data_IF_240434441847
#
_entry.id   IF_240434441847
#
_cell.length_a   1.000
_cell.length_b   1.000
_cell.length_c   1.000
_cell.angle_alpha   90.00
_cell.angle_beta   90.00
_cell.angle_gamma   90.00
#
_symmetry.space_group_name_H-M   'P 1'
#
loop_
_entity.id
_entity.type
_entity.pdbx_description
1 polymer ?
#
# COMPACT_ATOMS: atom_id res chain seq x y z
N UNK A 1 1.75 7.83 3.54
CA UNK A 1 2.78 6.69 4.53
C UNK A 1 1.84 6.62 6.22
N UNK A 2 1.67 7.83 6.83
CA UNK A 2 0.64 7.47 7.98
C UNK A 2 0.22 6.56 8.23
N UNK A 3 -1.33 6.83 7.39
CA UNK A 3 -2.36 5.94 7.43
C UNK A 3 -2.06 4.34 6.93
N UNK A 4 -1.26 4.29 6.23
CA UNK A 4 -0.72 2.93 5.94
C UNK A 4 -0.47 2.30 7.15
N UNK A 5 0.42 2.65 7.71
CA UNK A 5 1.38 2.11 8.85
C UNK A 5 0.46 2.05 10.00
N UNK A 6 -0.77 3.41 10.26
CA UNK A 6 -1.42 3.07 11.08
C UNK A 6 -2.69 1.85 10.79
N UNK A 7 -2.71 1.49 9.73
CA UNK A 7 -3.65 0.21 9.46
C UNK A 7 -2.44 -0.82 9.52
N UNK A 8 -1.68 -1.32 9.30
CA UNK A 8 -1.12 -2.15 10.27
C UNK A 8 -0.50 -2.24 11.43
N UNK A 9 -0.78 -0.92 11.90
CA UNK A 9 -0.34 -1.42 13.27
C UNK A 9 -2.06 -1.27 14.18
N UNK A 10 -3.03 -1.09 13.42
CA UNK A 10 -4.04 -1.94 14.20
C UNK A 10 -4.57 -3.50 14.25
N UNK A 11 -3.46 -4.14 13.69
CA UNK A 11 -3.49 -6.02 13.66
C UNK A 11 -2.33 -6.26 14.51
N UNK A 12 -0.83 -5.53 14.64
CA UNK A 12 -0.13 -6.11 15.41
C UNK A 12 0.75 -4.79 15.56
N UNK A 13 1.76 -4.70 16.77
CA UNK A 13 2.94 -4.09 16.78
C UNK A 13 4.03 -4.53 16.14
N UNK A 14 5.00 -4.10 15.32
CA UNK A 14 6.00 -3.81 14.22
C UNK A 14 6.98 -3.00 14.51
N UNK A 15 8.13 -3.64 14.03
CA UNK A 15 9.97 -3.12 13.97
C UNK A 15 9.41 -2.15 12.57
N UNK A 16 10.11 -1.36 12.43
CA UNK A 16 10.55 -0.85 11.04
C UNK A 16 11.13 -1.59 10.09
N UNK A 17 11.63 -2.22 9.92
CA UNK A 17 11.76 -3.76 9.54
C UNK A 17 10.92 -4.25 8.23
N UNK A 18 10.02 -4.60 9.48
CA UNK A 18 8.56 -5.42 9.21
C UNK A 18 7.71 -4.80 8.38
N UNK A 19 7.52 -3.43 9.00
CA UNK A 19 6.73 -2.54 8.13
C UNK A 19 7.47 -2.11 6.67
N UNK A 20 8.56 -2.05 6.43
CA UNK A 20 9.09 -2.14 5.15
C UNK A 20 8.84 -3.22 4.44
N UNK A 21 9.03 -4.28 4.99
CA UNK A 21 9.00 -5.45 4.36
C UNK A 21 7.36 -5.86 4.01
N UNK A 22 6.59 -5.54 4.97
CA UNK A 22 5.24 -5.52 4.51
C UNK A 22 4.81 -4.64 3.11
N UNK A 23 4.93 -3.81 3.24
CA UNK A 23 5.06 -2.53 2.27
C UNK A 23 5.78 -2.91 0.89
N UNK A 24 6.62 -3.49 0.69
CA UNK A 24 7.49 -3.57 -0.37
C UNK A 24 6.66 -4.78 -0.90
N UNK A 25 6.32 -6.26 -0.37
CA UNK A 25 5.77 -7.53 -0.35
C UNK A 25 4.36 -6.70 -1.13
N UNK A 26 3.40 -6.00 -0.32
CA UNK A 26 1.69 -5.77 -1.09
C UNK A 26 1.43 -4.76 -1.44
N UNK A 27 2.03 -3.64 -1.21
CA UNK A 27 1.89 -2.01 -1.37
C UNK A 27 2.63 -1.43 -1.81
N UNK A 28 4.04 -1.92 -3.12
CA UNK A 28 4.77 -1.29 -3.31
C UNK A 28 4.29 -0.55 -4.99
N UNK A 29 2.87 -0.61 -5.51
CA UNK A 29 2.61 0.00 -6.52
C UNK A 29 1.55 1.32 -5.76
N UNK A 30 1.30 1.15 -4.50
CA UNK A 30 -0.18 2.04 -3.84
C UNK A 30 1.03 3.07 -2.80
N UNK A 31 1.79 3.13 -2.69
CA UNK A 31 3.14 4.21 -1.96
C UNK A 31 4.91 3.20 -1.86
N UNK A 32 5.15 4.81 -1.39
CA UNK A 32 7.06 4.76 -1.43
C UNK A 32 7.28 3.75 -0.50
N UNK A 33 8.24 2.76 -0.76
CA UNK A 33 8.65 1.82 0.01
C UNK A 33 9.83 2.35 0.69
N UNK A 34 10.38 3.73 0.09
CA UNK A 34 11.57 3.85 0.85
C UNK A 34 12.18 3.95 2.49
N UNK A 35 12.83 3.89 2.86
CA UNK A 35 12.74 3.31 4.51
C UNK A 35 13.11 5.35 5.23
N UNK A 36 13.38 5.86 3.92
CA UNK A 36 13.46 7.66 4.54
C UNK A 36 11.69 7.63 4.98
N UNK A 37 11.01 7.45 4.14
CA UNK A 37 9.79 7.95 3.78
C UNK A 37 9.03 7.49 5.47
N UNK A 38 9.36 6.10 5.31
CA UNK A 38 8.94 5.07 6.20
C UNK A 38 8.90 5.82 7.74
N UNK A 39 10.29 6.11 8.23
CA UNK A 39 11.03 6.75 9.01
C UNK A 39 10.24 8.02 9.45
N UNK A 40 10.53 9.24 8.11
CA UNK A 40 9.67 10.17 8.59
C UNK A 40 8.58 10.03 9.36
N UNK A 41 7.60 9.18 8.58
CA UNK A 41 6.11 9.17 9.26
C UNK A 41 5.92 8.53 10.13
N UNK A 42 6.84 7.63 11.18
CA UNK A 42 7.05 7.43 12.09
C UNK A 42 7.12 8.32 12.99
N UNK A 43 8.38 9.40 12.68
CA UNK A 43 8.71 10.37 13.55
C UNK A 43 7.46 11.37 13.67
N UNK A 44 6.88 11.55 12.81
CA UNK A 44 5.93 12.22 13.17
C UNK A 44 4.67 11.49 13.68
N UNK A 45 4.29 10.35 13.71
CA UNK A 45 3.04 9.90 14.53
C UNK A 45 3.66 9.86 15.80
N UNK A 46 5.00 9.42 16.10
CA UNK A 46 5.03 9.77 17.43
C UNK A 46 5.43 11.01 18.33
N UNK A 47 5.56 11.91 17.32
CA UNK A 47 5.32 13.42 17.87
C UNK A 47 3.60 13.76 18.65
N UNK A 48 3.17 12.78 17.41
CA UNK A 48 1.24 13.64 17.74
C UNK A 48 1.04 12.39 18.61
N UNK A 49 1.90 11.48 18.98
CA UNK A 49 1.07 10.18 19.66
C UNK A 49 0.38 9.71 20.03
N UNK A 50 0.63 9.11 18.15
CA UNK A 50 -0.74 8.15 17.55
C UNK A 50 0.26 6.83 17.44
N UNK A 51 1.41 6.46 18.03
CA UNK A 51 1.95 5.30 18.07
C UNK A 51 2.68 5.59 19.49
N UNK A 52 3.52 4.84 19.83
CA UNK A 52 4.39 4.25 20.96
C UNK A 52 4.96 3.68 20.51
N UNK A 53 6.87 3.43 21.16
CA UNK A 53 7.87 2.79 21.17
C UNK A 53 7.68 1.71 22.18
N UNK A 54 8.14 0.75 22.28
CA UNK A 54 8.89 -0.32 23.48
C UNK A 54 10.10 -0.65 22.82
N UNK A 55 11.23 -0.32 23.29
CA UNK A 55 12.37 -1.71 22.79
C UNK A 55 12.45 -2.38 23.74
N UNK A 56 12.87 -3.55 23.19
CA UNK A 56 13.60 -4.75 23.58
C UNK A 56 14.77 -5.44 22.91
N UNK A 57 15.63 -6.55 23.94
CA UNK A 57 16.73 -6.94 23.68
C UNK A 57 16.20 -8.33 22.92
N UNK A 58 17.02 -8.50 21.79
CA UNK A 58 16.68 -9.78 20.56
C UNK A 58 17.78 -10.36 20.42
N UNK A 59 18.33 -11.16 20.70
CA UNK A 59 19.69 -11.40 19.92
C UNK A 59 21.19 -10.44 20.46
N UNK A 60 20.96 -9.83 21.54
CA UNK A 60 21.96 -9.04 21.46
C UNK A 60 21.80 -7.53 21.41
N UNK A 61 20.88 -7.30 20.81
CA UNK A 61 20.61 -6.35 19.76
C UNK A 61 19.44 -5.47 20.08
N UNK A 62 19.82 -4.04 20.59
CA UNK A 62 18.32 -3.28 20.55
C UNK A 62 17.79 -3.26 20.13
N UNK A 63 15.93 -3.56 19.49
CA UNK A 63 15.41 -3.54 18.98
C UNK A 63 13.65 -2.35 19.44
N UNK A 64 13.17 -1.94 18.32
CA UNK A 64 12.23 -1.06 18.54
C UNK A 64 11.10 -1.45 18.05
N UNK A 65 10.17 -1.23 18.71
CA UNK A 65 8.84 -2.02 18.40
C UNK A 65 7.75 -1.25 18.16
N UNK A 66 6.74 -0.83 17.35
CA UNK A 66 5.73 0.45 17.43
C UNK A 66 4.71 -0.39 17.40
N UNK A 67 3.69 0.54 18.10
CA UNK A 67 2.33 -0.05 18.34
C UNK A 67 1.29 1.24 18.38
N UNK A 68 0.12 1.08 17.90
CA UNK A 68 -0.75 2.36 17.80
C UNK A 68 -1.39 2.53 19.28
N UNK A 69 -1.38 4.18 19.42
CA UNK A 69 -2.42 4.25 20.94
C UNK A 69 -3.98 4.28 20.40
N UNK A 70 -4.73 4.67 21.35
CA UNK A 70 -6.02 5.12 21.73
C UNK A 70 -6.17 6.43 20.89
N UNK A 71 -5.11 7.40 21.06
CA UNK A 71 -5.73 8.22 19.95
C UNK A 71 -5.14 8.23 18.42
N UNK A 72 -4.12 7.35 18.28
CA UNK A 72 -4.00 6.60 16.88
C UNK A 72 -5.22 6.16 16.07
N UNK A 73 -5.57 5.12 17.07
CA UNK A 73 -7.17 4.80 16.35
C UNK A 73 -8.41 5.39 16.22
N UNK A 74 -8.55 6.45 16.97
CA UNK A 74 -9.50 7.64 16.87
C UNK A 74 -9.01 8.44 15.46
N UNK A 75 -7.90 8.55 15.52
CA UNK A 75 -7.27 9.44 13.93
C UNK A 75 -7.68 8.14 12.99
N UNK A 76 -7.19 7.13 13.22
CA UNK A 76 -7.51 6.28 11.91
C UNK A 76 -8.69 6.21 11.25
N UNK A 77 -9.95 6.00 12.36
CA UNK A 77 -10.99 5.79 12.47
C UNK A 77 -11.74 7.44 11.61
N UNK A 78 -11.37 8.74 11.96
CA UNK A 78 -11.77 9.67 11.09
C UNK A 78 -11.36 9.67 9.46
N UNK A 79 -9.58 8.71 9.06
CA UNK A 79 -9.20 8.81 8.08
C UNK A 79 -10.11 8.14 7.15
N UNK A 80 -10.51 6.98 8.05
CA UNK A 80 -10.80 5.91 6.82
C UNK A 80 -12.61 5.78 6.46
N UNK A 81 -12.91 6.80 7.58
CA UNK A 81 -14.27 7.27 7.71
C UNK A 81 -14.54 8.34 6.75
N UNK A 82 -13.70 9.02 5.82
CA UNK A 82 -13.75 10.42 4.86
C UNK A 82 -13.89 9.75 3.42
N UNK A 83 -14.34 9.99 2.47
CA UNK A 83 -14.65 9.70 1.11
C UNK A 83 -13.15 9.99 0.08
N UNK A 84 -13.58 8.70 -0.54
CA UNK A 84 -11.47 9.39 -1.50
C UNK A 84 -11.71 10.76 -1.99
N UNK A 85 -10.31 11.36 -1.93
CA UNK A 85 -10.50 12.70 -2.66
C UNK A 85 -9.74 12.36 -3.98
N UNK A 86 -10.51 12.58 -4.95
CA UNK A 86 -9.91 12.12 -6.59
C UNK A 86 -8.31 13.27 -7.05
N UNK A 87 -8.94 14.83 -6.45
CA UNK A 87 -8.02 15.93 -6.74
C UNK A 87 -6.52 15.52 -5.71
N UNK A 88 -6.10 14.61 -4.67
CA UNK A 88 -5.24 14.29 -3.86
C UNK A 88 -4.64 13.08 -4.58
N UNK A 89 -5.25 12.47 -5.51
CA UNK A 89 -4.43 11.30 -6.40
C UNK A 89 -3.56 11.84 -7.57
N UNK A 90 -3.24 13.02 -8.05
CA UNK A 90 -2.16 13.37 -8.49
C UNK A 90 -1.43 13.04 -8.63
N UNK A 91 -0.23 12.46 -9.71
CA UNK A 91 1.25 11.80 -9.78
C UNK A 91 2.52 12.90 -10.52
N UNK A 92 2.80 13.14 -10.15
CA UNK A 92 4.32 14.56 -10.43
C UNK A 92 4.84 13.26 -11.67
N UNK A 93 5.16 12.22 -11.67
CA UNK A 93 5.81 11.77 -12.95
C UNK A 93 4.99 12.17 -13.93
N UNK A 94 3.63 11.86 -13.85
CA UNK A 94 2.21 12.24 -15.33
C UNK A 94 2.63 13.37 -16.00
N UNK A 95 3.14 14.04 -14.93
CA UNK A 95 3.35 15.83 -15.65
C UNK A 95 4.64 15.98 -16.47
N UNK A 96 5.59 15.36 -16.78
CA UNK A 96 6.09 15.10 -17.28
C UNK A 96 5.96 14.37 -18.88
N UNK A 97 5.08 14.42 -18.59
CA UNK A 97 4.27 13.73 -20.05
C UNK A 97 3.53 14.93 -20.99
N UNK A 98 3.39 15.95 -20.12
CA UNK A 98 2.85 17.19 -20.51
C UNK A 98 3.74 18.03 -20.96
N UNK A 99 5.12 17.96 -20.79
CA UNK A 99 6.33 18.71 -21.41
C UNK A 99 7.57 17.58 -22.20
N UNK A 100 6.76 16.72 -21.96
CA UNK A 100 7.76 15.16 -23.35
C UNK A 100 8.26 16.04 -24.56
N UNK A 101 6.97 16.98 -25.14
CA UNK A 101 7.36 17.45 -26.89
C UNK A 101 8.53 18.40 -26.58
N UNK A 102 9.29 18.75 -25.66
CA UNK A 102 10.39 19.30 -25.38
C UNK A 102 11.62 18.86 -25.98
N UNK A 103 11.64 17.20 -25.18
CA UNK A 103 12.74 16.78 -25.45
C UNK A 103 13.43 16.21 -26.80
N UNK A 104 14.24 16.10 -27.33
CA UNK A 104 14.52 15.39 -28.95
C UNK A 104 13.79 14.21 -28.95
N UNK A 105 13.31 13.74 -29.87
CA UNK A 105 12.28 12.71 -30.63
C UNK A 105 13.04 11.43 -30.61
N UNK A 106 14.48 11.11 -30.15
CA UNK A 106 14.78 10.01 -30.09
C UNK A 106 14.67 9.69 -28.34
N UNK A 107 15.28 10.45 -27.99
CA UNK A 107 14.80 10.63 -26.38
C UNK A 107 13.19 10.43 -25.95
N UNK A 108 11.83 10.59 -26.54
CA UNK A 108 10.48 10.84 -26.55
C UNK A 108 10.32 9.41 -26.78
N UNK A 109 11.12 8.82 -28.08
CA UNK A 109 10.83 7.21 -28.36
C UNK A 109 11.79 6.43 -27.55
N UNK A 110 12.48 6.82 -26.79
CA UNK A 110 13.19 5.87 -25.99
C UNK A 110 12.73 5.80 -24.74
N UNK A 111 12.11 7.23 -23.98
CA UNK A 111 11.66 6.96 -23.07
C UNK A 111 10.00 6.30 -22.85
N UNK A 112 9.12 6.48 -24.06
CA UNK A 112 7.98 5.72 -24.17
C UNK A 112 8.49 4.34 -23.96
N UNK A 113 8.86 3.82 -24.76
CA UNK A 113 9.55 1.82 -25.03
C UNK A 113 9.90 2.13 -23.39
N UNK A 114 10.89 2.51 -22.35
CA UNK A 114 11.34 2.29 -21.30
C UNK A 114 10.18 2.24 -20.42
N UNK A 115 9.02 2.95 -20.44
CA UNK A 115 7.64 3.28 -19.53
C UNK A 115 6.98 1.63 -20.13
N UNK A 116 6.92 1.72 -21.54
CA UNK A 116 6.08 0.38 -21.39
C UNK A 116 6.89 -1.03 -21.35
N UNK A 117 7.75 -0.92 -21.16
CA UNK A 117 8.88 -2.30 -20.19
C UNK A 117 8.37 -2.61 -19.06
N UNK A 118 8.68 -1.16 -18.41
CA UNK A 118 8.28 -1.10 -16.86
C UNK A 118 6.88 -1.65 -16.41
N UNK A 119 6.18 -1.13 -17.35
CA UNK A 119 4.07 -1.17 -17.08
C UNK A 119 4.10 -3.01 -17.96
N UNK A 120 4.92 -3.65 -18.53
CA UNK A 120 4.54 -5.09 -18.48
C UNK A 120 4.99 -6.11 -17.84
N UNK A 121 6.37 -5.63 -16.92
CA UNK A 121 6.57 -6.59 -15.70
C UNK A 121 5.55 -5.92 -14.47
N UNK A 122 5.57 -4.77 -14.34
CA UNK A 122 4.29 -4.35 -13.76
C UNK A 122 2.99 -5.15 -13.50
N UNK A 123 2.75 -5.72 -15.07
CA UNK A 123 0.82 -5.87 -14.88
C UNK A 123 1.46 -7.70 -14.98
N UNK A 124 2.62 -8.03 -15.27
CA UNK A 124 3.02 -9.25 -14.85
C UNK A 124 3.08 -10.04 -13.63
N UNK A 125 3.75 -9.02 -12.72
CA UNK A 125 3.53 -9.10 -11.39
C UNK A 125 2.26 -8.91 -10.22
N UNK A 126 1.56 -8.02 -10.67
CA UNK A 126 0.24 -8.03 -10.67
C UNK A 126 -1.09 -9.10 -11.05
N UNK A 127 -0.68 -9.38 -11.86
CA UNK A 127 -1.22 -11.03 -12.56
C UNK A 127 -0.78 -12.29 -11.76
N UNK A 128 0.69 -12.24 -11.32
CA UNK A 128 1.09 -13.52 -10.90
C UNK A 128 0.44 -13.18 -9.06
N UNK A 129 0.30 -12.54 -8.28
CA UNK A 129 -0.23 -11.57 -7.25
C UNK A 129 -1.55 -12.50 -7.66
N UNK A 130 -1.97 -12.03 -8.43
CA UNK A 130 -3.46 -12.05 -8.36
C UNK A 130 -4.15 -13.80 -8.46
N UNK A 131 -2.95 -14.22 -9.30
CA UNK A 131 -3.57 -16.06 -9.72
C UNK A 131 -2.79 -16.97 -8.05
N UNK A 132 -1.83 -16.16 -6.95
CA UNK A 132 -1.57 -16.80 -6.39
C UNK A 132 -2.99 -16.73 -4.86
N UNK A 133 -3.33 -15.36 -5.02
CA UNK A 133 -4.57 -15.09 -3.96
C UNK A 133 -6.08 -15.91 -4.83
N UNK A 134 -5.89 -15.83 -5.48
CA UNK A 134 -7.72 -15.84 -5.91
C UNK A 134 -8.41 -17.15 -5.03
N UNK A 135 -7.26 -18.27 -5.19
CA UNK A 135 -8.15 -19.70 -4.52
C UNK A 135 -7.42 -19.19 -2.92
N UNK A 136 -7.21 -18.00 -2.30
CA UNK A 136 -6.49 -18.31 -0.81
C UNK A 136 -7.27 -17.60 0.03
N UNK A 137 -8.26 -17.29 0.28
CA UNK A 137 -9.25 -16.27 0.56
C UNK A 137 -9.49 -16.72 2.29
N UNK A 138 -9.73 -17.88 2.18
CA UNK A 138 -10.37 -19.02 3.37
C UNK A 138 -9.17 -18.95 4.01
N UNK A 139 -8.09 -19.24 4.04
CA UNK A 139 -6.99 -19.84 4.38
C UNK A 139 -6.54 -18.24 5.42
N UNK A 140 -6.02 -17.33 4.35
CA UNK A 140 -5.79 -16.04 5.04
C UNK A 140 -6.67 -15.74 5.77
N UNK A 141 -8.15 -15.34 5.62
CA UNK A 141 -8.67 -14.71 6.57
C UNK A 141 -8.72 -15.59 7.76
N UNK A 142 -8.30 -17.14 8.01
CA UNK A 142 -8.26 -17.86 9.17
C UNK A 142 -7.12 -17.71 9.58
N UNK A 143 -5.91 -17.72 8.83
CA UNK A 143 -4.56 -17.63 9.21
C UNK A 143 -4.55 -16.12 10.08
N UNK A 144 -4.66 -14.73 9.55
CA UNK A 144 -5.21 -13.32 10.25
C UNK A 144 -6.04 -13.62 11.29
N UNK A 145 -7.26 -14.16 11.50
CA UNK A 145 -7.85 -14.28 12.52
C UNK A 145 -7.36 -14.92 13.85
N UNK A 146 -6.30 -15.78 13.43
CA UNK A 146 -5.94 -16.83 14.42
C UNK A 146 -4.43 -15.80 15.05
N UNK A 147 -3.87 -15.21 14.25
CA UNK A 147 -2.90 -14.51 14.23
C UNK A 147 -3.16 -13.07 15.13
N UNK A 148 -4.37 -12.67 14.91
CA UNK A 148 -4.85 -11.26 15.39
C UNK A 148 -5.16 -10.94 17.22
N UNK A 149 -6.13 -12.53 16.92
CA UNK A 149 -6.62 -13.12 18.09
C UNK A 149 -5.94 -13.37 19.38
N UNK A 150 -4.54 -13.37 19.30
CA UNK A 150 -3.83 -13.94 20.17
C UNK A 150 -3.94 -12.37 21.46
N UNK A 151 -4.47 -11.38 20.73
CA UNK A 151 -4.46 -10.32 21.93
C UNK A 151 -5.15 -9.73 21.38
N UNK A 152 -6.78 -9.73 22.68
CA UNK A 152 -7.40 -8.85 22.58
C UNK A 152 -7.75 -7.23 22.09
N UNK A 153 -6.64 -6.36 22.34
CA UNK A 153 -6.86 -4.83 22.56
C UNK A 153 -6.45 -5.35 20.70
N UNK A 154 -6.28 -5.97 20.03
CA UNK A 154 -5.72 -5.82 18.54
C UNK A 154 -7.65 -6.01 17.62
N UNK A 155 -8.21 -6.90 18.52
CA UNK A 155 -9.76 -7.77 18.31
C UNK A 155 -10.31 -6.38 17.85
N UNK A 156 -10.60 -5.78 19.30
CA UNK A 156 -10.97 -4.73 20.24
C UNK A 156 -11.11 -3.80 18.97
N UNK A 157 -9.56 -3.01 18.57
CA UNK A 157 -9.45 -2.27 17.74
C UNK A 157 -10.12 -2.07 16.39
N UNK A 158 -9.78 -3.29 15.46
CA UNK A 158 -10.68 -3.81 13.95
C UNK A 158 -12.45 -3.32 14.51
N UNK A 159 -13.05 -4.22 15.41
CA UNK A 159 -14.29 -4.34 15.93
C UNK A 159 -14.90 -2.76 15.74
N UNK A 160 -13.73 -2.22 16.92
CA UNK A 160 -14.31 -0.91 17.24
C UNK A 160 -14.28 0.18 15.85
N UNK A 161 -13.58 -0.23 15.26
CA UNK A 161 -13.20 0.87 13.67
C UNK A 161 -14.40 0.60 13.03
N UNK A 162 -14.81 -0.60 12.24
CA UNK A 162 -15.45 -1.36 11.39
C UNK A 162 -16.68 -1.11 11.99
N UNK A 163 -17.31 -0.93 13.25
CA UNK A 163 -18.79 -1.08 14.25
C UNK A 163 -18.92 -2.88 13.67
N UNK A 164 -18.57 -3.86 13.69
CA UNK A 164 -19.03 -5.16 13.21
C UNK A 164 -18.67 -5.56 14.19
N UNK A 165 -19.44 -7.14 14.88
CA UNK A 165 -18.90 -7.63 15.94
C UNK A 165 -18.79 -8.49 15.59
N UNK A 166 -18.47 -9.17 14.78
CA UNK A 166 -17.76 -10.35 14.30
C UNK A 166 -16.05 -10.60 13.53
N UNK A 167 -15.06 -10.64 13.96
CA UNK A 167 -13.84 -10.53 13.37
C UNK A 167 -13.57 -10.94 12.24
N UNK A 168 -14.13 -12.03 11.59
CA UNK A 168 -14.36 -13.07 10.69
C UNK A 168 -15.06 -12.03 9.12
N UNK A 169 -15.96 -11.43 9.50
CA UNK A 169 -16.89 -10.59 8.34
C UNK A 169 -15.81 -9.30 8.35
N UNK A 170 -15.02 -8.63 9.40
CA UNK A 170 -14.15 -7.74 9.14
C UNK A 170 -13.12 -7.88 8.13
N UNK A 171 -12.75 -9.35 8.52
CA UNK A 171 -11.06 -9.67 7.51
C UNK A 171 -11.67 -9.99 6.22
N UNK A 172 -12.81 -10.67 6.07
CA UNK A 172 -13.52 -10.66 4.63
C UNK A 172 -13.98 -9.30 3.94
N UNK A 173 -13.87 -8.93 4.58
CA UNK A 173 -14.43 -7.37 3.97
C UNK A 173 -13.30 -6.32 3.35
N UNK A 174 -12.25 -6.73 4.22
CA UNK A 174 -10.59 -6.11 4.30
C UNK A 174 -9.95 -7.06 3.03
N UNK A 175 -10.43 -8.29 3.23
CA UNK A 175 -10.12 -8.99 1.91
C UNK A 175 -10.53 -8.62 0.39
N UNK A 176 -11.74 -8.67 0.51
CA UNK A 176 -12.87 -8.22 -0.75
C UNK A 176 -11.85 -6.57 -1.29
N UNK A 177 -11.95 -5.90 -0.53
CA UNK A 177 -11.39 -4.27 -1.15
C UNK A 177 -9.60 -4.77 -1.50
N UNK A 178 -9.00 -5.24 -0.85
CA UNK A 178 -7.65 -5.36 -1.18
C UNK A 178 -7.56 -6.25 -2.78
N UNK A 179 -8.61 -6.94 -2.72
CA UNK A 179 -8.94 -7.88 -4.23
C UNK A 179 -9.46 -6.63 -5.12
N UNK A 180 -10.29 -6.06 -4.71
CA UNK A 180 -10.81 -5.21 -5.77
C UNK A 180 -9.58 -4.12 -6.16
N UNK A 181 -8.69 -3.76 -5.22
CA UNK A 181 -7.77 -2.69 -5.68
C UNK A 181 -6.88 -2.94 -6.48
N UNK A 182 -6.11 -4.77 -6.50
CA UNK A 182 -5.13 -5.25 -7.18
C UNK A 182 -6.05 -5.46 -8.69
N UNK A 183 -7.37 -5.82 -8.95
CA UNK A 183 -8.00 -5.76 -9.65
C UNK A 183 -8.35 -4.14 -11.03
N UNK A 184 -8.16 -3.07 -9.83
CA UNK A 184 -8.17 -2.15 -10.44
C UNK A 184 -6.94 -1.94 -10.85
N UNK A 185 -5.78 -2.24 -10.19
CA UNK A 185 -4.27 -2.09 -10.45
C UNK A 185 -4.45 -2.64 -11.78
N UNK A 186 -4.26 -3.89 -11.88
CA UNK A 186 -4.44 -4.83 -13.24
C UNK A 186 -4.99 -4.30 -14.72
N UNK A 187 -6.22 -3.95 -14.52
CA UNK A 187 -6.98 -2.98 -15.51
C UNK A 187 -6.40 -1.53 -15.73
N UNK A 188 -5.87 -0.60 -14.71
CA UNK A 188 -5.09 0.22 -15.15
C UNK A 188 -4.08 0.10 -15.55
N UNK A 189 -3.29 -0.87 -15.56
CA UNK A 189 -1.63 -1.16 -16.45
C UNK A 189 -1.61 -1.46 -17.58
N UNK A 190 -3.31 -2.32 -18.38
CA UNK A 190 -3.54 -2.70 -19.25
C UNK A 190 -4.13 -1.57 -20.30
N UNK A 191 -4.62 -0.43 -19.50
CA UNK A 191 -5.17 0.76 -19.88
C UNK A 191 -3.93 1.82 -20.29
N UNK A 192 -2.97 1.85 -19.43
CA UNK A 192 -1.75 2.81 -19.48
C UNK A 192 -0.73 1.90 -20.64
N UNK A 193 -0.87 0.53 -20.92
CA UNK A 193 -0.24 -0.01 -21.91
C UNK A 193 -0.90 -0.05 -23.12
N UNK A 194 -2.07 0.00 -23.63
CA UNK A 194 -2.16 0.39 -24.45
C UNK A 194 -2.51 1.96 -25.11
N UNK A 195 -2.76 2.50 -23.70
CA UNK A 195 -2.27 4.10 -24.26
C UNK A 195 -0.91 4.45 -24.67
N UNK A 196 -0.04 4.17 -24.04
CA UNK A 196 1.29 4.20 -24.40
C UNK A 196 1.56 3.92 -25.16
N UNK A 197 1.43 2.24 -26.20
CA UNK A 197 1.74 1.91 -27.30
C UNK A 197 1.01 2.49 -28.37
N UNK A 198 -0.01 2.77 -28.34
CA UNK A 198 -0.56 4.05 -29.31
C UNK A 198 0.70 5.53 -29.49
N UNK A 199 1.16 5.79 -27.78
CA UNK A 199 1.33 7.23 -28.22
C UNK A 199 2.80 7.16 -28.74
N UNK A 200 3.44 5.71 -28.50
CA UNK A 200 4.08 5.15 -29.23
C UNK A 200 4.77 5.52 -30.68
N UNK A 201 3.56 4.36 -31.13
CA UNK A 201 3.40 4.25 -32.62
C UNK A 201 3.38 5.96 -33.31
N UNK A 202 2.56 6.46 -33.02
CA UNK A 202 2.26 7.97 -33.10
C UNK A 202 3.71 8.95 -33.04
N UNK A 203 4.60 8.71 -32.81
CA UNK A 203 5.76 9.34 -32.14
C UNK A 203 6.74 9.10 -33.63
N UNK A 204 6.63 7.70 -33.39
CA UNK A 204 7.33 7.04 -34.56
C UNK A 204 7.08 7.71 -35.84
N UNK A 205 5.80 7.55 -36.16
CA UNK A 205 5.00 8.11 -37.48
C UNK A 205 5.52 9.84 -37.49
N UNK A 206 5.93 10.33 -37.23
CA UNK A 206 5.89 11.81 -36.84
C UNK A 206 7.82 11.77 -37.67
#
# INVERSE_FOLDING_TARGET
>A
MEYIILSMLLCKAMTVYEIRSYVVKNLSTVCSNSLGSIQTAIKKMLSKGYIEVTEYVENGLNKKKYSITDKGVEEYKKWIGTPINLSKMTNMEESKLFFLGVAPKDKRVSFLQQLIRDLEEELKQLTAIQGFVLNAKDAVIKDNAATISKKAKYVDNLLSVSKEKDLTVVLSNTYDYQMSLLKYGIERTKFDLDFYNQLLKEEKDK
#
